data_IF_040115331710
#
_entry.id   IF_040115331710
#
_cell.length_a   1.000
_cell.length_b   1.000
_cell.length_c   1.000
_cell.angle_alpha   90.00
_cell.angle_beta   90.00
_cell.angle_gamma   90.00
#
_symmetry.space_group_name_H-M   'P 1'
#
loop_
_entity.id
_entity.type
_entity.pdbx_description
1 polymer ?
#
# COMPACT_ATOMS: atom_id res chain seq x y z
N UNK A 1 -3.08 23.66 -10.98
CA UNK A 1 -2.76 22.69 -10.30
C UNK A 1 -2.71 21.42 -11.42
N UNK A 2 -1.70 20.80 -12.03
CA UNK A 2 -2.08 19.32 -13.10
C UNK A 2 -2.48 18.28 -11.79
N UNK A 3 -3.43 17.15 -12.21
CA UNK A 3 -4.16 16.17 -11.49
C UNK A 3 -4.71 14.94 -12.16
N UNK A 4 -3.68 14.16 -11.64
CA UNK A 4 -3.98 12.41 -12.06
C UNK A 4 -5.27 11.80 -12.11
N UNK A 5 -5.93 11.72 -12.82
CA UNK A 5 -7.30 10.92 -12.65
C UNK A 5 -7.52 9.63 -13.19
N UNK A 6 -8.30 8.16 -12.61
CA UNK A 6 -8.29 7.31 -12.74
C UNK A 6 -9.88 7.10 -12.30
N UNK A 7 -9.82 5.37 -12.86
CA UNK A 7 -11.61 5.26 -12.50
C UNK A 7 -11.38 4.68 -11.30
N UNK A 8 -12.65 4.98 -10.09
CA UNK A 8 -12.59 4.30 -8.66
C UNK A 8 -11.80 5.63 -7.55
N UNK A 9 -10.83 6.32 -8.00
CA UNK A 9 -9.96 7.29 -7.41
C UNK A 9 -11.25 7.84 -5.98
N UNK A 10 -11.98 8.49 -6.66
CA UNK A 10 -13.08 8.67 -5.30
C UNK A 10 -13.05 8.30 -4.17
N UNK A 11 -13.15 6.70 -4.53
CA UNK A 11 -14.04 5.73 -3.36
C UNK A 11 -12.68 5.50 -2.58
N UNK A 12 -11.21 5.13 -3.47
CA UNK A 12 -9.98 4.70 -2.71
C UNK A 12 -9.51 6.10 -1.69
N UNK A 13 -9.55 6.95 -2.12
CA UNK A 13 -9.48 8.32 -1.39
C UNK A 13 -10.10 8.70 -0.26
N UNK A 14 -10.98 7.99 0.18
CA UNK A 14 -11.89 8.07 0.91
C UNK A 14 -12.01 6.94 2.11
N UNK A 15 -11.40 6.00 1.28
CA UNK A 15 -11.79 4.77 2.07
C UNK A 15 -10.91 4.84 2.94
N UNK A 16 -9.82 5.12 3.53
CA UNK A 16 -9.90 5.17 4.91
C UNK A 16 -10.04 5.85 5.71
N UNK A 17 -11.85 6.70 5.64
CA UNK A 17 -12.53 7.30 6.50
C UNK A 17 -13.36 6.09 6.96
N UNK A 18 -13.25 5.26 6.06
CA UNK A 18 -15.02 3.72 7.30
C UNK A 18 -13.69 3.24 7.36
N UNK A 19 -12.70 2.75 7.06
CA UNK A 19 -11.73 2.16 8.54
C UNK A 19 -11.91 2.00 9.98
N UNK A 20 -12.45 1.30 10.86
CA UNK A 20 -13.12 1.85 12.24
C UNK A 20 -11.40 1.35 12.58
N UNK A 21 -11.14 2.50 14.09
CA UNK A 21 -10.12 2.82 15.23
C UNK A 21 -10.17 1.56 15.49
N UNK A 22 -8.66 0.63 15.61
CA UNK A 22 -8.91 -0.51 16.27
C UNK A 22 -7.95 -0.39 17.35
N UNK A 23 -7.79 -1.25 18.36
CA UNK A 23 -6.66 -0.91 19.92
C UNK A 23 -5.59 -2.23 19.37
N UNK A 24 -4.32 -1.86 19.94
CA UNK A 24 -3.23 -3.04 19.62
C UNK A 24 -3.62 -3.87 20.94
N UNK A 25 -3.25 -5.26 20.42
CA UNK A 25 -3.40 -6.17 21.55
C UNK A 25 -1.59 -6.47 22.00
N UNK A 26 -1.45 -6.28 22.89
CA UNK A 26 -0.21 -6.87 23.43
C UNK A 26 -0.14 -8.16 23.83
N UNK A 27 0.91 -9.32 23.35
CA UNK A 27 1.39 -10.25 23.40
C UNK A 27 2.40 -10.71 23.38
N UNK A 28 2.68 -10.38 24.95
CA UNK A 28 3.64 -10.77 25.87
C UNK A 28 4.59 -12.33 25.56
N UNK A 29 3.58 -13.10 25.25
CA UNK A 29 4.56 -14.46 25.09
C UNK A 29 5.19 -14.25 23.74
N UNK A 30 5.29 -13.45 23.14
CA UNK A 30 5.70 -12.91 21.72
C UNK A 30 7.00 -11.74 22.20
N UNK A 31 6.97 -11.43 22.99
CA UNK A 31 8.03 -10.39 23.57
C UNK A 31 9.41 -10.58 23.48
N UNK A 32 9.95 -9.71 22.90
CA UNK A 32 11.53 -10.13 23.27
C UNK A 32 12.18 -8.77 23.87
N UNK A 33 13.12 -8.50 24.81
CA UNK A 33 13.39 -7.78 25.75
C UNK A 33 12.54 -7.27 26.40
N UNK A 34 12.88 -5.91 27.40
CA UNK A 34 11.91 -5.08 28.53
C UNK A 34 10.68 -4.64 27.75
N UNK A 35 10.07 -4.69 28.28
CA UNK A 35 8.61 -3.97 28.07
C UNK A 35 8.65 -2.72 27.99
N UNK A 36 7.76 -2.24 26.99
CA UNK A 36 7.63 -0.84 26.57
C UNK A 36 9.04 -0.21 26.43
N UNK A 37 10.12 -0.71 25.59
CA UNK A 37 11.22 -0.20 25.30
C UNK A 37 12.14 -1.12 24.13
N UNK A 38 12.10 -0.20 22.92
CA UNK A 38 12.64 -0.78 21.57
C UNK A 38 12.14 -0.73 20.86
N UNK A 39 11.52 -1.81 19.89
CA UNK A 39 11.03 -1.85 18.59
C UNK A 39 9.97 -2.44 19.01
N UNK A 40 9.04 -2.29 17.82
CA UNK A 40 7.00 -2.57 17.49
C UNK A 40 7.64 -3.82 16.49
N UNK A 41 6.28 -4.48 16.67
CA UNK A 41 6.40 -5.57 15.83
C UNK A 41 4.60 -5.76 15.91
N UNK A 42 3.91 -5.44 14.70
CA UNK A 42 2.65 -5.59 14.58
C UNK A 42 2.50 -6.44 13.04
N UNK A 43 0.96 -6.88 13.91
CA UNK A 43 0.55 -8.26 12.86
C UNK A 43 -0.82 -7.54 12.82
N UNK A 44 -0.96 -7.43 11.31
CA UNK A 44 -2.57 -7.09 10.58
C UNK A 44 -2.57 -6.60 9.13
N UNK A 45 -3.70 -6.17 8.81
CA UNK A 45 -3.71 -5.43 7.62
C UNK A 45 -3.17 -3.89 7.92
N UNK A 46 -2.40 -3.59 6.96
CA UNK A 46 -1.51 -2.97 6.61
C UNK A 46 -1.88 -1.38 6.98
N UNK A 47 -3.45 -0.85 6.71
CA UNK A 47 -4.24 0.30 6.63
C UNK A 47 -4.90 0.32 8.07
N UNK A 48 -5.18 -0.90 8.93
CA UNK A 48 -5.63 -1.46 9.98
C UNK A 48 -4.74 -0.74 11.29
N UNK A 49 -3.85 -1.30 10.73
CA UNK A 49 -2.65 -1.43 11.87
C UNK A 49 -2.15 0.06 11.70
N UNK A 50 -1.56 0.94 10.74
CA UNK A 50 -1.17 2.10 10.31
C UNK A 50 -1.90 3.32 11.41
N UNK A 51 -3.29 3.17 11.18
CA UNK A 51 -4.67 3.44 12.04
C UNK A 51 -4.26 3.64 13.44
N UNK A 52 -4.21 2.45 13.93
CA UNK A 52 -4.03 2.08 15.43
C UNK A 52 -2.80 2.55 15.79
N UNK A 53 -1.76 2.91 15.19
CA UNK A 53 -0.51 3.78 15.79
C UNK A 53 -0.71 5.39 15.43
N UNK A 54 -1.60 5.99 15.07
CA UNK A 54 -1.97 7.17 14.66
C UNK A 54 -1.90 7.73 16.08
N UNK A 55 -2.78 7.18 16.88
CA UNK A 55 -2.49 8.19 17.94
C UNK A 55 -1.30 8.04 18.95
N UNK A 56 -0.04 7.44 18.82
CA UNK A 56 0.99 6.85 19.55
C UNK A 56 2.00 7.78 18.85
N UNK A 57 2.44 7.44 17.10
CA UNK A 57 3.28 8.29 16.06
C UNK A 57 3.07 9.16 15.45
N UNK A 58 1.85 9.97 15.63
CA UNK A 58 1.67 10.96 14.56
C UNK A 58 2.84 12.14 14.92
N UNK A 59 3.04 12.46 13.75
CA UNK A 59 4.28 13.31 13.14
C UNK A 59 5.85 12.86 14.38
N UNK A 60 6.26 11.71 15.01
CA UNK A 60 7.57 11.29 14.72
C UNK A 60 8.20 10.36 13.93
N UNK A 61 7.58 9.50 12.88
CA UNK A 61 7.88 9.21 11.81
C UNK A 61 9.22 9.67 11.69
N UNK A 62 10.34 9.78 11.62
CA UNK A 62 11.43 10.35 10.73
C UNK A 62 11.81 10.02 9.15
N UNK A 63 11.51 8.20 8.72
CA UNK A 63 11.41 7.73 7.41
C UNK A 63 10.60 6.57 7.71
N UNK A 64 10.29 6.02 6.16
CA UNK A 64 9.43 5.36 6.29
C UNK A 64 9.86 4.28 5.16
N UNK A 65 9.84 2.81 5.16
CA UNK A 65 10.46 1.94 4.11
C UNK A 65 9.66 0.92 3.66
N UNK A 66 8.85 0.98 2.46
CA UNK A 66 7.93 0.14 1.69
C UNK A 66 8.45 -0.33 0.62
N UNK A 67 7.93 -1.97 0.61
CA UNK A 67 8.59 -2.97 -0.64
C UNK A 67 6.98 -3.01 -1.11
N UNK A 68 5.90 -2.38 -1.32
CA UNK A 68 4.78 -2.88 -2.34
C UNK A 68 4.84 -3.63 -3.05
N UNK A 69 3.92 -4.64 -3.16
CA UNK A 69 4.45 -5.66 -4.95
C UNK A 69 4.48 -4.60 -5.71
N UNK A 70 4.92 -4.67 -7.41
CA UNK A 70 4.82 -4.26 -8.10
C UNK A 70 4.12 -4.75 -9.15
N UNK A 71 3.01 -3.88 -9.99
CA UNK A 71 1.93 -4.45 -10.51
C UNK A 71 2.68 -4.81 -11.96
N UNK A 72 3.53 -6.05 -12.04
CA UNK A 72 4.77 -6.42 -13.26
C UNK A 72 3.99 -7.10 -14.06
N UNK A 73 2.91 -7.52 -13.80
CA UNK A 73 1.93 -8.54 -14.95
C UNK A 73 2.21 -9.73 -14.96
N UNK A 74 3.23 -10.59 -14.51
CA UNK A 74 3.75 -11.83 -14.16
C UNK A 74 3.33 -12.11 -13.15
N UNK A 75 2.05 -13.57 -12.99
CA UNK A 75 1.49 -13.52 -11.89
C UNK A 75 2.11 -14.37 -10.76
N UNK A 76 3.45 -14.23 -10.51
CA UNK A 76 4.04 -15.03 -9.26
C UNK A 76 3.98 -13.75 -8.19
N UNK A 77 2.78 -13.63 -7.94
CA UNK A 77 2.79 -12.38 -6.74
C UNK A 77 2.47 -13.26 -5.34
N UNK A 78 3.79 -13.12 -4.96
CA UNK A 78 4.09 -13.57 -3.36
C UNK A 78 2.91 -13.16 -2.59
N UNK A 79 1.97 -12.42 -2.55
CA UNK A 79 1.42 -11.51 -2.62
C UNK A 79 0.15 -11.50 -3.04
N UNK A 80 -0.84 -12.63 -2.01
CA UNK A 80 -2.84 -12.27 -2.50
C UNK A 80 -3.17 -11.25 -2.18
N UNK A 81 -3.13 -10.28 -3.40
CA UNK A 81 -3.87 -9.22 -3.88
C UNK A 81 -4.94 -9.74 -4.21
N UNK A 82 -6.14 -10.32 -3.62
CA UNK A 82 -7.27 -11.20 -4.12
C UNK A 82 -8.07 -9.59 -4.69
N UNK A 83 -7.80 -8.95 -6.03
CA UNK A 83 -8.34 -8.29 -6.70
C UNK A 83 -9.10 -9.06 -7.66
N UNK A 84 -10.12 -9.73 -7.23
CA UNK A 84 -10.49 -10.37 -8.34
C UNK A 84 -11.91 -9.76 -8.39
N UNK A 85 -11.98 -8.34 -8.46
CA UNK A 85 -12.95 -7.29 -8.98
C UNK A 85 -12.73 -7.29 -9.99
N UNK A 86 -14.18 -7.43 -11.06
CA UNK A 86 -14.20 -7.23 -12.44
C UNK A 86 -13.51 -6.08 -13.41
N UNK A 87 -13.97 -5.32 -12.38
CA UNK A 87 -13.18 -3.92 -12.60
C UNK A 87 -11.87 -3.81 -12.98
N UNK A 88 -11.24 -3.96 -12.30
CA UNK A 88 -10.05 -4.37 -11.93
C UNK A 88 -9.36 -5.03 -12.99
N UNK A 89 -10.05 -6.39 -13.44
CA UNK A 89 -9.70 -6.93 -14.28
C UNK A 89 -9.54 -6.27 -15.47
N UNK A 90 -10.75 -5.82 -15.75
CA UNK A 90 -11.05 -5.10 -16.86
C UNK A 90 -9.95 -4.07 -17.18
N UNK A 91 -9.64 -3.25 -15.79
CA UNK A 91 -8.86 -2.12 -16.10
C UNK A 91 -7.47 -3.12 -16.44
N UNK A 92 -6.44 -3.80 -16.23
CA UNK A 92 -5.57 -4.26 -16.13
C UNK A 92 -5.56 -4.98 -17.48
N UNK A 93 -6.67 -5.38 -17.91
CA UNK A 93 -6.38 -5.97 -19.82
C UNK A 93 -6.45 -4.72 -20.06
N UNK A 94 -7.02 -3.43 -20.11
CA UNK A 94 -7.07 -2.25 -20.85
C UNK A 94 -5.83 -1.42 -20.74
N UNK A 95 -5.18 -1.69 -19.78
CA UNK A 95 -3.72 -1.34 -19.36
C UNK A 95 -2.62 -1.76 -20.56
N UNK A 96 -3.30 -3.06 -20.53
CA UNK A 96 -2.53 -4.11 -21.63
C UNK A 96 -2.39 -3.46 -23.31
N UNK A 97 -4.00 -2.75 -23.52
CA UNK A 97 -4.12 -2.60 -24.52
C UNK A 97 -3.56 -0.88 -24.78
N UNK A 98 -2.37 -0.95 -24.17
CA UNK A 98 -2.02 0.11 -24.56
C UNK A 98 -0.63 0.14 -25.24
N UNK A 99 -0.37 -0.75 -26.95
CA UNK A 99 0.84 -0.73 -26.93
C UNK A 99 1.61 0.68 -28.00
N UNK A 100 0.90 1.87 -27.20
CA UNK A 100 1.29 3.10 -28.18
C UNK A 100 2.05 4.03 -26.97
N UNK A 101 1.61 3.95 -26.36
CA UNK A 101 3.23 4.71 -25.08
C UNK A 101 4.19 3.87 -25.17
N UNK A 102 4.79 3.67 -26.05
CA UNK A 102 6.49 4.02 -26.39
C UNK A 102 7.02 5.51 -26.06
N UNK A 103 7.77 5.08 -24.45
CA UNK A 103 8.52 5.97 -23.82
C UNK A 103 9.18 6.57 -25.04
N UNK A 104 9.27 6.75 -25.81
CA UNK A 104 10.79 7.19 -27.29
C UNK A 104 11.48 7.79 -26.07
N UNK A 105 12.48 6.58 -25.33
CA UNK A 105 13.66 6.98 -24.99
C UNK A 105 14.35 7.89 -25.45
N UNK A 106 14.59 8.83 -25.56
CA UNK A 106 16.09 10.24 -26.52
C UNK A 106 16.79 9.63 -25.34
N UNK A 107 17.43 8.24 -25.64
CA UNK A 107 19.16 8.70 -25.26
C UNK A 107 19.82 9.95 -25.82
N UNK A 108 19.96 11.20 -25.43
CA UNK A 108 20.78 11.64 -26.01
C UNK A 108 22.06 11.30 -26.31
N UNK A 109 23.23 11.36 -27.22
CA UNK A 109 24.27 10.63 -27.53
C UNK A 109 25.35 11.25 -26.71
N UNK A 110 25.89 10.81 -26.61
CA UNK A 110 27.20 11.30 -25.41
C UNK A 110 28.54 11.29 -26.74
#
# INVERSE_FOLDING_TARGET
MSTLNWIGKEAVVNYYQQVPFHFLKDMPELACGNPGVGNLIEQGDNLVALKALLSYYYGQVKCILIDSPYNTGNESLVYNDNVSSPIIREWLVDCRIFPHLKIKNNKLPL
#
